data_IF_784349345171
#
_entry.id   IF_784349345171
#
_cell.length_a   1.000
_cell.length_b   1.000
_cell.length_c   1.000
_cell.angle_alpha   90.00
_cell.angle_beta   90.00
_cell.angle_gamma   90.00
#
_symmetry.space_group_name_H-M   'P 1'
#
loop_
_entity.id
_entity.type
_entity.pdbx_description
1 polymer ?
#
# COMPACT_ATOMS: atom_id res chain seq x y z
N UNK A 1 14.11 0.69 -13.72
CA UNK A 1 13.51 0.37 -14.58
C UNK A 1 11.83 1.36 -14.64
N UNK A 2 11.96 2.87 -15.11
CA UNK A 2 10.34 3.29 -14.31
C UNK A 2 8.86 2.11 -15.20
N UNK A 3 8.89 1.42 -13.99
CA UNK A 3 7.43 1.27 -14.37
C UNK A 3 6.54 2.30 -14.78
N UNK A 4 5.98 2.00 -15.87
CA UNK A 4 4.58 2.28 -16.53
C UNK A 4 3.31 2.27 -15.37
N UNK A 5 3.48 3.06 -14.23
CA UNK A 5 2.57 3.06 -13.17
C UNK A 5 1.53 3.75 -13.73
N UNK A 6 0.20 3.24 -14.31
CA UNK A 6 -0.98 3.73 -14.71
C UNK A 6 -1.35 5.01 -14.07
N UNK A 7 -1.94 6.02 -14.96
CA UNK A 7 -2.16 7.05 -14.60
C UNK A 7 -3.20 7.95 -13.16
N UNK A 8 -4.45 6.75 -13.03
CA UNK A 8 -4.95 6.95 -11.96
C UNK A 8 -4.27 6.08 -10.47
N UNK A 9 -3.18 5.44 -10.79
CA UNK A 9 -2.31 5.28 -9.72
C UNK A 9 -1.51 5.49 -9.27
N UNK A 10 -1.04 6.86 -9.82
CA UNK A 10 0.10 7.55 -9.37
C UNK A 10 -0.18 8.92 -8.54
N UNK A 11 -1.44 8.61 -7.67
CA UNK A 11 -2.09 9.90 -6.97
C UNK A 11 -1.00 9.81 -5.54
N UNK A 12 -0.35 10.97 -5.48
CA UNK A 12 0.69 11.77 -4.30
C UNK A 12 -0.17 11.45 -3.25
N UNK A 13 0.00 10.39 -2.23
CA UNK A 13 -0.05 9.95 -0.94
C UNK A 13 1.63 9.21 0.08
N UNK A 14 1.15 9.83 1.19
CA UNK A 14 2.64 9.12 2.05
C UNK A 14 2.00 8.93 3.03
N UNK A 15 2.60 7.26 3.43
CA UNK A 15 1.76 6.62 4.55
C UNK A 15 3.16 6.25 5.92
N UNK A 16 2.67 6.33 6.76
CA UNK A 16 3.78 6.11 7.52
C UNK A 16 4.10 4.81 8.42
N UNK A 17 5.06 3.73 7.49
CA UNK A 17 4.61 2.44 8.40
C UNK A 17 5.14 2.78 9.37
N UNK A 18 4.54 1.66 10.20
CA UNK A 18 5.07 1.21 11.67
C UNK A 18 6.18 -0.16 11.31
N UNK A 19 5.57 -1.63 10.48
CA UNK A 19 6.75 -2.12 10.49
C UNK A 19 7.74 -2.11 9.97
N UNK A 20 7.98 -0.61 8.71
CA UNK A 20 9.39 -0.56 7.96
C UNK A 20 9.93 0.40 8.48
N UNK A 21 9.27 1.16 9.74
CA UNK A 21 9.96 2.01 10.22
C UNK A 21 10.25 3.75 9.50
N UNK A 22 9.71 3.64 8.30
CA UNK A 22 9.93 4.57 7.27
C UNK A 22 8.59 5.19 6.86
N UNK A 23 8.35 6.58 5.90
CA UNK A 23 7.18 6.80 5.34
C UNK A 23 7.39 6.02 4.31
N UNK A 24 6.79 6.29 3.75
CA UNK A 24 6.39 5.25 1.90
C UNK A 24 5.21 6.61 1.27
N UNK A 25 5.45 6.77 -0.21
CA UNK A 25 5.42 7.34 -0.75
C UNK A 25 4.50 6.57 -1.82
N UNK A 26 3.20 6.50 -1.93
CA UNK A 26 1.86 5.49 -2.64
C UNK A 26 3.01 4.97 -3.76
N UNK A 27 3.35 5.49 -4.80
CA UNK A 27 4.08 4.48 -5.54
C UNK A 27 5.53 4.12 -4.98
N UNK A 28 6.05 3.91 -4.25
CA UNK A 28 7.08 3.48 -3.44
C UNK A 28 6.81 1.86 -3.55
N UNK A 29 5.15 1.62 -3.60
CA UNK A 29 5.13 0.50 -3.39
C UNK A 29 5.01 -0.37 -4.74
N UNK A 30 5.49 0.11 -5.50
CA UNK A 30 5.87 -0.52 -6.72
C UNK A 30 7.47 -1.08 -6.64
N UNK A 31 8.54 -0.42 -6.01
CA UNK A 31 9.63 -0.89 -5.59
C UNK A 31 9.44 -2.10 -4.80
N UNK A 32 8.72 -2.13 -3.68
CA UNK A 32 9.17 -2.87 -2.38
C UNK A 32 9.24 -4.20 -2.82
N UNK A 33 10.23 -4.58 -2.20
CA UNK A 33 10.43 -6.22 -2.18
C UNK A 33 8.84 -6.85 -1.21
N UNK A 34 8.77 -8.04 -1.82
CA UNK A 34 7.70 -8.80 -1.87
C UNK A 34 7.09 -8.61 -0.45
N UNK A 35 8.32 -8.96 0.40
CA UNK A 35 8.19 -9.47 2.01
C UNK A 35 7.74 -8.10 2.36
N UNK A 36 8.06 -7.07 1.87
CA UNK A 36 8.09 -5.69 2.65
C UNK A 36 6.53 -5.31 2.29
N UNK A 37 6.31 -5.20 0.79
CA UNK A 37 4.95 -5.19 0.32
C UNK A 37 3.58 -5.66 1.25
N UNK A 38 3.99 -7.21 1.91
CA UNK A 38 3.18 -8.27 2.72
C UNK A 38 2.97 -7.55 3.84
N UNK A 39 3.94 -6.61 4.52
CA UNK A 39 4.12 -6.32 5.61
C UNK A 39 3.20 -4.70 5.73
N UNK A 40 3.37 -3.75 4.62
CA UNK A 40 2.70 -3.00 4.58
C UNK A 40 0.98 -3.46 4.02
N UNK A 41 0.54 -4.26 2.99
CA UNK A 41 -0.97 -5.17 3.07
C UNK A 41 -1.07 -5.23 4.72
N UNK A 42 -0.59 -6.01 5.79
CA UNK A 42 -0.91 -6.06 6.86
C UNK A 42 -1.44 -4.98 8.30
N UNK A 43 -0.33 -4.26 7.94
CA UNK A 43 -0.40 -3.17 8.69
C UNK A 43 -1.68 -2.28 8.02
N UNK A 44 -1.81 -2.21 6.71
CA UNK A 44 -2.90 -1.16 6.21
C UNK A 44 -4.33 -2.05 6.76
N UNK A 45 -4.05 -3.35 6.72
CA UNK A 45 -5.31 -3.90 6.56
C UNK A 45 -5.81 -3.77 8.34
N UNK A 46 -4.63 -4.25 9.01
CA UNK A 46 -4.98 -3.98 10.93
C UNK A 46 -5.88 -2.51 10.90
N UNK A 47 -5.14 -1.50 10.30
CA UNK A 47 -5.98 -0.31 10.92
C UNK A 47 -6.98 -0.06 9.67
N UNK A 48 -7.35 -0.36 8.34
CA UNK A 48 -8.66 -1.18 8.77
C UNK A 48 -9.61 -1.89 8.89
N UNK A 49 -9.28 -2.65 9.71
CA UNK A 49 -10.28 -3.34 10.00
C UNK A 49 -10.84 -2.93 11.74
N UNK A 50 -10.47 -2.04 12.33
CA UNK A 50 -10.44 -0.82 13.30
C UNK A 50 -11.62 0.43 13.38
N UNK A 51 -13.12 -0.02 13.56
CA UNK A 51 -13.63 1.04 13.24
C UNK A 51 -13.47 2.78 14.02
N UNK A 52 -12.67 2.55 15.18
CA UNK A 52 -11.92 3.11 15.47
C UNK A 52 -11.06 4.13 15.06
N UNK A 53 -10.08 3.66 14.39
CA UNK A 53 -9.36 4.26 13.71
C UNK A 53 -10.26 5.04 12.63
N UNK A 54 -10.81 4.62 12.13
CA UNK A 54 -12.29 5.78 10.93
C UNK A 54 -12.13 6.92 11.80
N UNK A 55 -12.58 6.87 13.25
CA UNK A 55 -13.27 7.99 14.42
C UNK A 55 -12.16 9.28 14.82
N UNK A 56 -11.50 8.22 15.03
CA UNK A 56 -10.39 9.02 15.54
C UNK A 56 -8.99 9.62 14.50
N UNK A 57 -9.09 9.24 13.29
CA UNK A 57 -8.05 9.24 12.03
C UNK A 57 -8.88 8.99 10.87
N UNK A 58 -9.51 9.99 10.00
CA UNK A 58 -10.34 9.37 8.87
C UNK A 58 -9.39 9.69 7.64
N UNK A 59 -8.12 10.55 8.15
CA UNK A 59 -7.27 10.52 7.34
C UNK A 59 -6.58 9.12 6.87
N UNK A 60 -5.49 9.17 8.11
CA UNK A 60 -4.66 8.12 8.06
C UNK A 60 -5.84 6.82 7.26
N UNK A 61 -6.85 6.76 8.09
CA UNK A 61 -7.88 5.35 7.33
C UNK A 61 -8.11 5.52 6.02
N UNK A 62 -8.47 6.29 5.55
CA UNK A 62 -8.44 6.67 3.96
C UNK A 62 -7.10 6.15 3.33
N UNK A 63 -6.14 7.24 4.15
CA UNK A 63 -4.41 6.65 3.32
C UNK A 63 -4.12 5.14 2.92
N UNK A 64 -4.46 4.53 4.51
CA UNK A 64 -4.44 3.24 4.99
C UNK A 64 -5.39 2.56 3.27
N UNK A 65 -6.26 2.66 3.16
CA UNK A 65 -7.26 2.19 2.39
C UNK A 65 -6.33 2.54 0.58
N UNK A 66 -6.03 3.17 0.56
CA UNK A 66 -5.36 3.84 -0.84
C UNK A 66 -4.09 2.64 -0.64
N UNK A 67 -3.24 2.56 -0.07
CA UNK A 67 -1.84 1.39 0.20
C UNK A 67 -2.58 0.18 0.49
N UNK A 68 -3.58 0.00 1.08
CA UNK A 68 -3.83 -1.72 0.74
C UNK A 68 -4.64 -1.81 -0.27
N UNK A 69 -4.96 -1.31 -0.90
CA UNK A 69 -6.01 -1.55 -2.19
C UNK A 69 -4.81 -1.50 -3.75
N UNK A 70 -3.86 -0.79 -3.26
CA UNK A 70 -2.82 -0.55 -4.59
C UNK A 70 -1.90 -1.63 -4.75
N UNK A 71 -1.26 -1.98 -2.97
CA UNK A 71 -0.33 -3.21 -2.72
C UNK A 71 -0.88 -4.45 -3.04
N UNK A 72 -2.70 -4.72 -3.22
CA UNK A 72 -3.08 -5.23 -3.95
C UNK A 72 -2.94 -5.67 -5.42
N UNK A 73 -3.51 -4.97 -5.85
CA UNK A 73 -3.42 -4.50 -7.12
C UNK A 73 -1.79 -5.54 -7.97
N UNK A 74 -1.04 -4.76 -7.06
CA UNK A 74 0.87 -5.15 -7.72
C UNK A 74 0.87 -6.69 -6.87
N UNK A 75 0.31 -6.82 -6.07
CA UNK A 75 0.73 -8.00 -5.45
C UNK A 75 -0.35 -9.26 -6.66
N UNK A 76 -1.14 -9.24 -6.95
CA UNK A 76 -2.14 -9.47 -7.76
C UNK A 76 -1.00 -9.62 -9.54
N UNK A 77 -0.66 -8.84 -9.56
CA UNK A 77 0.15 -8.56 -11.13
C UNK A 77 1.04 -9.67 -10.70
N UNK A 78 2.32 -9.37 -9.61
CA UNK A 78 3.21 -10.44 -9.73
C UNK A 78 2.93 -11.46 -9.73
N UNK A 79 2.04 -11.86 -8.99
CA UNK A 79 1.26 -13.41 -8.72
C UNK A 79 0.84 -13.84 -10.74
N UNK A 80 0.74 -13.13 -11.16
CA UNK A 80 0.37 -13.16 -12.97
C UNK A 80 1.54 -13.28 -13.64
N UNK A 81 2.47 -12.55 -13.28
CA UNK A 81 4.22 -12.71 -14.34
C UNK A 81 4.48 -13.79 -13.67
N UNK A 82 4.16 -14.60 -12.64
CA UNK A 82 4.79 -15.65 -12.21
C UNK A 82 4.56 -17.19 -12.33
N UNK A 83 3.27 -16.74 -12.83
CA UNK A 83 2.35 -18.31 -13.60
C UNK A 83 2.46 -18.34 -15.06
N UNK A 84 3.08 -17.46 -15.72
CA UNK A 84 3.61 -16.91 -17.14
C UNK A 84 4.96 -17.70 -17.69
#
# INVERSE_FOLDING_TARGET
>A
MSRDIPPQEQNRKWFRSHLLNRELELQELYDLPQGELDLVMAETAEIRSDPENRSRSHGRWCTAGYVLELAKIIDARRARDLSA
#
